data_IF_329744216480
#
_entry.id   IF_329744216480
#
_cell.length_a   1.000
_cell.length_b   1.000
_cell.length_c   1.000
_cell.angle_alpha   90.00
_cell.angle_beta   90.00
_cell.angle_gamma   90.00
#
_symmetry.space_group_name_H-M   'P 1'
#
loop_
_entity.id
_entity.type
_entity.pdbx_description
1 polymer ?
#
# COMPACT_ATOMS: atom_id res chain seq x y z
N UNK A 1 15.86 1.16 -0.12
CA UNK A 1 15.10 1.83 -1.28
C UNK A 1 15.13 3.49 -0.89
N UNK A 2 15.60 4.21 -1.61
CA UNK A 2 16.40 5.29 -1.16
C UNK A 2 14.41 7.16 -1.57
N UNK A 3 13.69 6.23 -0.38
CA UNK A 3 12.37 6.79 -0.36
C UNK A 3 12.43 7.58 1.43
N UNK A 4 11.87 9.18 0.54
CA UNK A 4 11.98 10.45 2.20
C UNK A 4 9.95 10.24 1.66
N UNK A 5 10.36 10.52 3.26
CA UNK A 5 8.95 11.49 3.69
C UNK A 5 8.67 12.34 3.10
N UNK A 6 7.97 12.74 2.15
CA UNK A 6 7.12 13.76 1.69
C UNK A 6 5.86 14.35 2.34
N UNK A 7 4.93 13.84 2.44
CA UNK A 7 3.89 13.80 3.43
C UNK A 7 3.36 13.52 4.12
N UNK A 8 2.80 13.43 5.18
CA UNK A 8 1.81 13.36 6.07
C UNK A 8 0.00 13.64 6.41
N UNK A 9 -0.35 12.84 6.38
CA UNK A 9 -1.86 13.59 6.46
C UNK A 9 -2.74 12.29 7.43
N UNK A 10 -2.49 12.38 8.66
CA UNK A 10 -3.91 12.35 9.61
C UNK A 10 -5.33 12.29 9.75
N UNK A 11 -5.84 13.30 8.65
CA UNK A 11 -6.87 13.62 8.68
C UNK A 11 -8.21 13.27 7.67
N UNK A 12 -7.42 12.36 7.14
CA UNK A 12 -8.52 11.76 5.94
C UNK A 12 -9.70 11.45 6.25
N UNK A 13 -10.84 11.75 5.75
CA UNK A 13 -12.23 11.93 5.75
C UNK A 13 -12.57 10.37 4.92
N UNK A 14 -12.96 9.73 5.99
CA UNK A 14 -13.49 8.18 4.93
C UNK A 14 -14.89 7.90 5.09
N UNK A 15 -15.67 9.16 5.14
CA UNK A 15 -17.05 8.96 5.08
C UNK A 15 -17.24 9.06 6.89
N UNK A 16 -16.72 9.92 7.71
CA UNK A 16 -16.91 10.16 9.28
C UNK A 16 -16.05 9.18 9.98
N UNK A 17 -14.83 8.48 9.38
CA UNK A 17 -13.59 8.13 10.52
C UNK A 17 -13.09 8.58 9.84
N UNK A 18 -12.06 9.21 10.75
CA UNK A 18 -10.36 9.46 10.44
C UNK A 18 -9.73 8.42 9.83
N UNK A 19 -8.94 8.44 8.34
CA UNK A 19 -7.86 7.01 8.36
C UNK A 19 -7.08 7.87 8.63
N UNK A 20 -5.85 7.54 7.95
CA UNK A 20 -4.39 8.24 8.10
C UNK A 20 -3.02 8.05 7.14
N UNK A 21 -3.01 8.90 5.85
CA UNK A 21 -1.98 8.35 4.85
C UNK A 21 -0.44 9.11 5.30
N UNK A 22 0.34 8.33 4.91
CA UNK A 22 2.04 8.78 4.75
C UNK A 22 2.55 8.40 3.81
N UNK A 23 2.99 9.31 2.82
CA UNK A 23 3.43 9.41 1.04
C UNK A 23 5.27 10.08 1.34
N UNK A 24 5.43 8.86 0.70
CA UNK A 24 7.00 8.65 0.67
C UNK A 24 7.32 8.61 -0.96
N UNK A 25 8.34 9.53 -1.37
CA UNK A 25 9.00 10.11 -2.64
C UNK A 25 10.00 9.50 -3.09
N UNK A 26 10.02 8.78 -3.95
CA UNK A 26 11.56 8.29 -4.27
C UNK A 26 12.02 9.17 -5.45
N UNK A 27 13.41 8.24 -6.35
CA UNK A 27 13.98 9.28 -7.32
C UNK A 27 12.77 8.85 -8.29
N UNK A 28 12.04 8.05 -8.98
CA UNK A 28 11.15 8.34 -10.16
C UNK A 28 9.40 7.43 -9.66
N UNK A 29 9.25 7.47 -8.52
CA UNK A 29 8.03 7.17 -8.25
C UNK A 29 7.77 7.50 -6.89
N UNK A 30 6.25 7.15 -6.50
CA UNK A 30 6.35 7.47 -5.12
C UNK A 30 5.12 6.56 -4.44
N UNK A 31 5.26 6.36 -2.93
CA UNK A 31 4.64 5.39 -2.49
C UNK A 31 3.63 6.01 -1.36
N UNK A 32 2.88 5.28 -1.05
CA UNK A 32 2.02 5.90 0.07
C UNK A 32 1.59 4.33 0.67
N UNK A 33 1.28 4.88 1.95
CA UNK A 33 1.03 3.97 3.58
C UNK A 33 -0.08 4.76 3.55
N UNK A 34 -1.22 3.75 3.87
CA UNK A 34 -2.27 4.35 4.81
C UNK A 34 -2.87 3.26 5.41
N UNK A 35 -3.63 3.94 6.48
CA UNK A 35 -4.31 3.64 7.54
C UNK A 35 -5.99 3.65 7.15
N UNK A 36 -6.53 2.48 6.42
CA UNK A 36 -8.22 2.22 6.39
C UNK A 36 -8.57 2.49 7.32
N UNK A 37 -9.52 3.28 8.31
CA UNK A 37 -10.20 3.28 9.60
C UNK A 37 -11.70 2.62 8.97
N UNK A 38 -12.26 2.08 7.71
CA UNK A 38 -13.39 1.62 7.43
C UNK A 38 -12.93 0.01 7.01
N UNK A 39 -11.57 -0.04 6.87
CA UNK A 39 -11.50 -1.56 6.77
C UNK A 39 -10.70 -2.15 8.13
N UNK A 40 -10.29 -1.30 8.62
CA UNK A 40 -9.52 -1.36 9.88
C UNK A 40 -7.79 -1.87 9.57
N UNK A 41 -7.46 -1.71 8.21
CA UNK A 41 -6.45 -2.58 7.88
C UNK A 41 -4.98 -0.95 7.72
N UNK A 42 -4.13 -1.71 7.62
CA UNK A 42 -3.19 -0.64 6.66
C UNK A 42 -3.01 -1.03 5.48
N UNK A 43 -2.99 -0.37 4.27
CA UNK A 43 -2.33 -0.40 2.95
C UNK A 43 -1.55 0.67 2.51
N UNK A 44 -0.71 -0.61 1.28
CA UNK A 44 -0.16 0.39 0.01
C UNK A 44 -0.48 0.84 -1.06
N UNK A 45 -0.10 1.95 -1.48
CA UNK A 45 -0.41 2.45 -3.24
C UNK A 45 1.28 2.60 -3.73
N UNK A 46 1.36 2.42 -4.39
CA UNK A 46 2.72 3.28 -6.09
C UNK A 46 2.09 3.94 -6.60
N UNK A 47 2.58 5.25 -7.00
CA UNK A 47 2.08 5.82 -8.15
C UNK A 47 3.32 6.72 -8.68
N UNK A 48 3.21 7.38 -10.34
CA UNK A 48 4.13 8.18 -10.36
C UNK A 48 4.74 9.42 -10.03
N UNK A 49 5.81 9.75 -9.96
CA UNK A 49 6.19 11.34 -9.48
C UNK A 49 5.23 12.19 -9.73
N UNK A 50 4.71 12.71 -10.58
CA UNK A 50 3.54 13.01 -11.35
C UNK A 50 2.06 13.01 -10.63
N UNK A 51 1.90 11.71 -9.43
CA UNK A 51 0.55 11.78 -8.62
C UNK A 51 0.50 12.72 -8.31
N UNK A 52 -0.93 13.19 -7.98
CA UNK A 52 -0.93 14.26 -6.32
C UNK A 52 -0.96 13.76 -5.40
N UNK A 53 -0.19 14.39 -4.30
CA UNK A 53 -0.28 13.80 -2.95
C UNK A 53 -1.54 14.04 -2.30
N UNK A 54 -2.56 13.27 -2.78
CA UNK A 54 -3.72 12.98 -2.15
C UNK A 54 -3.74 11.49 -2.28
N UNK A 55 -4.80 10.90 -0.68
CA UNK A 55 -5.03 9.78 -0.59
C UNK A 55 -5.51 8.95 -1.67
N UNK A 56 -4.68 7.69 -2.38
CA UNK A 56 -5.25 7.51 -3.48
C UNK A 56 -6.24 6.65 -4.01
N UNK A 57 -6.90 5.93 -2.36
CA UNK A 57 -8.72 5.54 -2.44
C UNK A 57 -9.72 7.39 -3.39
N UNK A 58 -9.01 8.17 -2.61
CA UNK A 58 -10.38 9.13 -3.01
C UNK A 58 -9.82 10.24 -4.12
N UNK A 59 -8.49 10.07 -4.56
CA UNK A 59 -8.01 10.64 -5.88
C UNK A 59 -8.32 10.07 -7.07
N UNK A 60 -9.36 11.44 -7.65
CA UNK A 60 -9.82 11.41 -9.05
C UNK A 60 -8.73 11.03 -10.15
N UNK A 61 -7.35 11.06 -10.05
CA UNK A 61 -6.41 10.99 -11.40
C UNK A 61 -6.05 9.56 -11.60
N UNK A 62 -6.65 8.50 -10.51
CA UNK A 62 -6.35 7.21 -11.09
C UNK A 62 -5.22 6.29 -11.40
N UNK A 63 -3.87 7.40 -10.77
CA UNK A 63 -2.87 7.46 -11.12
C UNK A 63 -2.31 6.46 -9.83
N UNK A 64 -2.97 6.07 -8.74
CA UNK A 64 -2.07 5.78 -8.20
C UNK A 64 -2.88 4.06 -8.31
N UNK A 65 -2.01 3.18 -7.64
CA UNK A 65 -2.20 1.80 -8.17
C UNK A 65 -2.26 1.17 -6.92
N UNK A 66 -2.81 -0.10 -6.53
CA UNK A 66 -2.18 -1.38 -5.39
C UNK A 66 -1.36 -1.72 -5.78
N UNK A 67 -0.71 -1.92 -4.73
CA UNK A 67 0.04 -3.44 -4.60
C UNK A 67 -0.18 -4.82 -4.93
N UNK A 68 -1.51 -4.79 -4.16
CA UNK A 68 -2.49 -5.82 -4.63
C UNK A 68 -2.58 -6.38 -5.82
N UNK A 69 -2.61 -5.39 -6.47
CA UNK A 69 -3.14 -5.16 -8.25
C UNK A 69 -2.12 -6.22 -8.83
N UNK A 70 -0.43 -6.22 -8.05
CA UNK A 70 0.51 -7.32 -8.79
C UNK A 70 0.64 -8.13 -8.41
N UNK A 71 -0.07 -8.48 -6.95
CA UNK A 71 -0.10 -9.71 -6.17
C UNK A 71 -0.91 -11.01 -7.45
N UNK A 72 -0.17 -11.69 -7.91
CA UNK A 72 -0.16 -12.88 -8.02
C UNK A 72 -1.45 -13.79 -7.58
N UNK A 73 -2.25 -13.94 -7.87
CA UNK A 73 -3.57 -14.89 -7.35
C UNK A 73 -2.84 -15.79 -7.02
N UNK A 74 -2.69 -16.57 -5.25
CA UNK A 74 -2.49 -17.58 -4.80
C UNK A 74 -2.89 -18.77 -5.57
N UNK A 75 -2.29 -19.48 -6.17
CA UNK A 75 -3.15 -20.75 -6.76
C UNK A 75 -3.08 -22.06 -6.28
N UNK A 76 -3.00 -21.77 -4.53
CA UNK A 76 -2.66 -22.84 -3.64
C UNK A 76 -4.11 -23.40 -3.13
N UNK A 77 -4.22 -24.09 -2.21
CA UNK A 77 -5.82 -24.91 -2.19
C UNK A 77 -6.53 -23.93 -1.41
N UNK A 78 -7.87 -23.99 -1.37
CA UNK A 78 -8.19 -23.25 -0.07
C UNK A 78 -7.89 -23.29 1.27
N UNK A 79 -7.33 -24.60 2.14
CA UNK A 79 -7.08 -25.04 3.11
C UNK A 79 -5.71 -24.34 3.59
N UNK A 80 -4.74 -24.19 2.85
CA UNK A 80 -3.14 -23.59 2.73
C UNK A 80 -3.61 -22.33 2.51
N UNK A 81 -4.76 -21.52 1.45
CA UNK A 81 -4.84 -20.04 1.94
C UNK A 81 -5.31 -19.82 3.42
N UNK A 82 -6.39 -20.39 3.82
CA UNK A 82 -6.54 -20.19 5.00
C UNK A 82 -5.91 -20.14 6.11
N UNK A 83 -4.66 -21.05 5.97
CA UNK A 83 -3.61 -21.56 7.05
C UNK A 83 -2.65 -20.08 6.86
N UNK A 84 -2.35 -19.75 5.65
CA UNK A 84 -1.61 -18.52 4.87
C UNK A 84 -2.40 -17.16 5.51
N UNK A 85 -3.10 -16.81 5.77
CA UNK A 85 -4.34 -15.58 6.17
C UNK A 85 -4.15 -15.79 7.79
N UNK A 86 -4.39 -17.29 8.42
CA UNK A 86 -4.23 -16.98 9.81
C UNK A 86 -2.94 -16.59 10.04
N UNK A 87 -2.07 -17.02 9.39
CA UNK A 87 -0.76 -16.71 9.71
C UNK A 87 -0.29 -15.26 9.59
N UNK A 88 -0.67 -14.92 8.69
CA UNK A 88 -0.49 -13.15 8.68
C UNK A 88 -1.23 -12.53 9.50
N UNK A 89 -2.60 -12.93 10.12
CA UNK A 89 -2.97 -11.87 10.85
C UNK A 89 -2.69 -11.80 12.18
N UNK A 90 -1.66 -13.10 12.64
CA UNK A 90 -0.87 -12.71 13.45
C UNK A 90 0.40 -11.34 13.43
N UNK A 91 0.84 -10.84 12.10
CA UNK A 91 1.12 -9.62 11.90
C UNK A 91 0.03 -8.81 12.04
N UNK A 92 -1.08 -8.42 12.52
CA UNK A 92 -1.97 -7.62 12.74
C UNK A 92 -1.87 -7.48 13.95
N UNK A 93 -0.95 -8.01 15.13
CA UNK A 93 -1.01 -7.72 16.21
C UNK A 93 -0.94 -6.30 16.82
N UNK A 94 0.01 -5.53 15.94
CA UNK A 94 0.37 -4.02 16.46
C UNK A 94 0.56 -3.42 15.12
N UNK A 95 0.42 -2.30 14.95
CA UNK A 95 0.68 -1.03 14.05
C UNK A 95 2.19 -1.26 13.29
N UNK A 96 3.01 -1.55 14.22
CA UNK A 96 4.57 -1.79 14.26
C UNK A 96 5.04 -2.87 13.41
N UNK A 97 4.19 -4.35 13.94
CA UNK A 97 4.48 -5.58 13.14
C UNK A 97 3.61 -5.56 11.81
N UNK A 98 2.41 -4.52 11.51
CA UNK A 98 1.66 -4.61 10.62
C UNK A 98 2.39 -3.92 9.33
N UNK A 99 3.36 -2.82 10.04
CA UNK A 99 3.49 -2.16 9.09
C UNK A 99 5.08 -2.46 8.35
N UNK A 100 5.66 -3.55 9.13
CA UNK A 100 7.05 -4.40 8.95
C UNK A 100 6.46 -5.65 7.83
N UNK A 101 5.35 -6.06 7.64
CA UNK A 101 4.91 -6.84 7.39
C UNK A 101 4.31 -6.32 5.70
N UNK A 102 3.59 -5.27 5.57
CA UNK A 102 3.26 -4.72 4.80
C UNK A 102 4.81 -4.22 3.83
N UNK A 103 5.76 -3.70 4.66
CA UNK A 103 6.89 -3.46 4.01
C UNK A 103 7.71 -4.67 3.16
N UNK A 104 7.48 -5.59 3.66
CA UNK A 104 8.37 -6.94 3.50
C UNK A 104 7.57 -7.80 2.26
N UNK A 105 6.53 -8.19 2.99
CA UNK A 105 5.50 -8.97 2.02
C UNK A 105 4.40 -8.51 0.70
N UNK A 106 4.49 -7.08 0.79
CA UNK A 106 3.65 -6.16 -0.21
C UNK A 106 4.88 -5.17 -1.01
N UNK A 107 5.32 -4.25 -0.25
CA UNK A 107 6.14 -3.36 -0.71
C UNK A 107 7.13 -4.07 -1.22
N UNK A 108 8.33 -4.62 -0.51
CA UNK A 108 9.54 -5.25 -1.48
C UNK A 108 9.74 -6.50 -2.09
N UNK A 109 8.30 -7.44 -2.43
CA UNK A 109 7.87 -8.40 -3.13
C UNK A 109 7.36 -7.80 -4.26
N UNK A 110 6.44 -7.01 -4.32
CA UNK A 110 6.04 -6.52 -5.57
C UNK A 110 6.50 -5.22 -6.11
N UNK A 111 7.38 -4.41 -5.72
CA UNK A 111 7.87 -3.23 -5.94
C UNK A 111 8.79 -3.23 -7.44
N UNK A 112 9.42 -4.35 -7.47
CA UNK A 112 10.02 -4.37 -9.09
C UNK A 112 8.64 -4.43 -10.41
N UNK A 113 7.47 -5.15 -10.08
CA UNK A 113 6.78 -5.28 -10.98
C UNK A 113 5.76 -4.41 -10.71
N UNK A 114 5.23 -3.50 -9.93
CA UNK A 114 4.29 -2.30 -9.73
C UNK A 114 5.08 -1.14 -10.37
N UNK A 115 6.59 -0.57 -10.03
CA UNK A 115 7.30 0.14 -9.95
C UNK A 115 7.68 0.21 -11.75
N UNK A 116 8.03 -1.07 -12.66
CA UNK A 116 7.86 -0.80 -13.82
C UNK A 116 6.81 -0.66 -14.67
N UNK A 117 5.72 -1.07 -14.46
CA UNK A 117 4.16 -0.37 -14.71
C UNK A 117 4.29 0.55 -14.58
N UNK A 118 4.18 1.53 -13.28
CA UNK A 118 4.10 2.67 -12.93
C UNK A 118 5.63 3.88 -13.58
N UNK A 119 6.73 3.48 -13.96
CA UNK A 119 7.23 3.75 -14.57
C UNK A 119 7.90 3.64 -15.89
N UNK A 120 7.32 2.36 -16.21
CA UNK A 120 7.80 2.24 -17.50
C UNK A 120 6.37 1.79 -18.71
N UNK A 121 5.37 2.85 -17.94
CA UNK A 121 4.22 3.33 -18.90
C UNK A 121 3.96 4.68 -19.11
N UNK A 122 5.30 5.29 -19.06
CA UNK A 122 4.99 6.95 -19.63
C UNK A 122 6.15 6.82 -21.30
#
# INVERSE_FOLDING_TARGET
MGFTLDTVDESVDEGGRMGSVAIYRGADCKIQIYYSSREGEVNAMIGPLDAPNKHGAYDDSGKWRYFSDFETRPTVSLEELVKDLRAERANFETTSNWLEWITKERILRYFDSAHAVVVGGQ
#
